data_IF_516965546321
#
_entry.id   IF_516965546321
#
_cell.length_a   1.000
_cell.length_b   1.000
_cell.length_c   1.000
_cell.angle_alpha   90.00
_cell.angle_beta   90.00
_cell.angle_gamma   90.00
#
_symmetry.space_group_name_H-M   'P 1'
#
loop_
_entity.id
_entity.type
_entity.pdbx_description
1 polymer ?
#
# COMPACT_ATOMS: atom_id res chain seq x y z
N UNK A 1 6.49 48.54 32.24
CA UNK A 1 7.76 47.37 31.93
C UNK A 1 8.78 48.53 31.76
N UNK A 2 9.19 48.76 32.64
CA UNK A 2 11.03 49.53 32.31
C UNK A 2 12.01 48.95 30.96
N UNK A 3 11.68 49.52 30.13
CA UNK A 3 12.89 49.02 28.86
C UNK A 3 14.47 50.01 29.05
N UNK A 4 15.14 49.29 30.31
CA UNK A 4 16.32 50.09 30.60
C UNK A 4 17.40 49.93 28.89
N UNK A 5 17.68 50.86 28.23
CA UNK A 5 18.07 50.96 27.04
C UNK A 5 20.27 50.60 27.16
N UNK A 6 20.59 50.86 28.30
CA UNK A 6 21.89 50.89 28.60
C UNK A 6 22.81 49.70 28.96
N UNK A 7 21.40 48.15 28.69
CA UNK A 7 22.63 46.71 29.08
C UNK A 7 23.49 46.92 28.14
N UNK A 8 24.79 46.48 28.97
CA UNK A 8 25.86 46.40 27.95
C UNK A 8 25.69 45.35 27.16
N UNK A 9 26.14 45.03 25.50
CA UNK A 9 26.23 44.50 24.96
C UNK A 9 26.65 42.78 25.50
N UNK A 10 27.25 43.07 26.09
CA UNK A 10 27.88 41.75 26.63
C UNK A 10 26.47 40.71 27.10
N UNK A 11 26.10 41.18 28.48
CA UNK A 11 25.17 41.17 29.50
C UNK A 11 23.61 40.93 28.51
N UNK A 12 23.40 41.41 27.08
CA UNK A 12 22.46 41.07 26.20
C UNK A 12 22.42 39.75 25.49
N UNK A 13 23.78 39.49 25.10
CA UNK A 13 24.09 38.20 24.67
C UNK A 13 24.23 37.71 25.82
N UNK A 14 24.74 37.37 26.84
CA UNK A 14 24.58 36.59 27.91
C UNK A 14 22.87 36.02 28.17
N UNK A 15 21.72 36.83 28.36
CA UNK A 15 20.60 36.99 28.73
C UNK A 15 20.24 36.12 27.45
N UNK A 16 20.18 36.47 26.11
CA UNK A 16 19.89 35.51 25.18
C UNK A 16 20.28 34.14 24.73
N UNK A 17 21.74 33.81 25.51
CA UNK A 17 21.86 32.45 25.25
C UNK A 17 21.41 31.79 26.66
N UNK A 18 21.13 32.36 27.30
CA UNK A 18 20.33 31.49 28.71
C UNK A 18 19.18 31.00 28.12
N UNK A 19 17.98 31.89 27.72
CA UNK A 19 17.26 31.79 27.00
C UNK A 19 17.00 30.88 25.58
N UNK A 20 17.72 30.51 24.89
CA UNK A 20 18.41 29.67 23.66
C UNK A 20 18.48 28.65 24.51
N UNK A 21 19.18 28.25 25.76
CA UNK A 21 19.57 26.95 26.23
C UNK A 21 18.15 26.58 26.77
N UNK A 22 17.36 27.40 27.49
CA UNK A 22 15.94 27.08 28.14
C UNK A 22 14.95 26.39 26.92
N UNK A 23 15.05 26.98 26.29
CA UNK A 23 13.98 26.74 25.03
C UNK A 23 14.71 25.27 24.29
N UNK A 24 15.87 25.45 23.96
CA UNK A 24 16.13 24.07 23.32
C UNK A 24 15.92 23.22 24.54
N UNK A 25 16.57 23.28 26.08
CA UNK A 25 15.64 22.01 26.77
C UNK A 25 14.43 21.74 26.54
N UNK A 26 13.47 22.42 26.68
CA UNK A 26 12.32 22.54 26.53
C UNK A 26 11.69 21.61 24.96
N UNK A 27 12.02 21.96 24.41
CA UNK A 27 11.98 21.56 22.66
C UNK A 27 12.61 19.88 22.89
N UNK A 28 13.80 20.05 23.49
CA UNK A 28 14.72 18.43 23.71
C UNK A 28 13.59 17.23 24.48
N UNK A 29 12.59 17.83 25.91
CA UNK A 29 11.56 17.34 26.29
C UNK A 29 10.53 17.01 26.10
N UNK A 30 9.97 18.01 24.87
CA UNK A 30 8.65 18.07 24.38
C UNK A 30 9.16 16.69 22.82
N UNK A 31 10.14 16.71 22.21
CA UNK A 31 10.65 15.83 21.71
C UNK A 31 11.33 14.27 21.68
N UNK A 32 11.24 14.17 23.42
CA UNK A 32 12.00 12.90 23.87
C UNK A 32 11.00 12.03 23.53
N UNK A 33 11.50 10.73 22.96
CA UNK A 33 11.03 9.89 22.83
C UNK A 33 10.12 9.61 23.90
N UNK A 34 9.02 8.94 24.07
CA UNK A 34 8.16 8.40 24.82
C UNK A 34 8.86 7.05 25.15
N UNK A 35 9.48 6.78 25.82
CA UNK A 35 9.73 5.61 26.15
C UNK A 35 11.25 4.75 25.69
N UNK A 36 11.43 3.84 26.53
CA UNK A 36 12.31 2.34 25.21
C UNK A 36 11.49 1.43 24.83
N UNK A 37 11.11 1.83 23.50
CA UNK A 37 10.38 0.73 23.43
C UNK A 37 9.79 0.85 21.98
N UNK A 38 9.48 1.89 21.34
CA UNK A 38 8.95 1.78 19.55
C UNK A 38 9.99 2.57 18.89
N UNK A 39 10.89 2.77 18.45
CA UNK A 39 11.51 3.70 17.37
C UNK A 39 11.23 2.86 15.97
N UNK A 40 10.33 1.69 15.90
CA UNK A 40 9.64 1.52 14.85
C UNK A 40 8.30 1.73 14.54
N UNK A 41 8.05 3.10 15.28
CA UNK A 41 6.94 3.65 14.24
C UNK A 41 6.92 4.11 12.89
N UNK A 42 5.73 3.55 12.45
CA UNK A 42 6.03 4.13 10.32
C UNK A 42 6.01 5.22 10.17
N UNK A 43 6.88 5.75 9.39
CA UNK A 43 7.54 7.16 9.03
C UNK A 43 6.63 7.35 8.32
N UNK A 44 6.02 6.85 7.64
CA UNK A 44 4.97 6.96 6.33
C UNK A 44 3.82 6.30 6.45
N UNK A 45 2.71 6.86 5.93
CA UNK A 45 1.50 6.88 6.11
C UNK A 45 1.10 5.53 5.38
N UNK A 46 1.93 5.22 4.42
CA UNK A 46 1.95 4.09 3.51
C UNK A 46 2.02 3.29 4.49
N UNK A 47 3.39 3.29 4.98
CA UNK A 47 3.38 1.69 5.85
C UNK A 47 2.85 1.85 7.45
N UNK A 48 2.09 3.21 8.02
CA UNK A 48 1.25 3.04 9.02
C UNK A 48 0.06 2.24 8.14
N UNK A 49 -0.32 2.33 7.04
CA UNK A 49 -1.32 1.66 6.30
C UNK A 49 -1.47 0.33 6.45
N UNK A 50 -0.33 -0.29 6.13
CA UNK A 50 0.16 -1.83 5.60
C UNK A 50 0.12 -2.36 7.34
N UNK A 51 0.65 -1.56 8.52
CA UNK A 51 0.89 -2.39 9.84
C UNK A 51 -0.40 -2.09 10.80
N UNK A 52 -1.23 -0.86 10.75
CA UNK A 52 -2.14 -0.93 11.57
C UNK A 52 -3.58 -1.45 10.89
N UNK A 53 -3.60 -1.49 9.45
CA UNK A 53 -4.86 -1.44 8.77
C UNK A 53 -4.54 -2.59 7.40
N UNK A 54 -4.00 -3.91 8.20
CA UNK A 54 -3.88 -5.21 6.69
C UNK A 54 -5.06 -5.52 6.13
N UNK A 55 -6.28 -5.82 6.97
CA UNK A 55 -7.38 -5.73 5.65
C UNK A 55 -7.70 -4.45 4.50
N UNK A 56 -7.44 -3.39 4.59
CA UNK A 56 -7.50 -2.65 4.01
C UNK A 56 -6.51 -2.57 2.99
N UNK A 57 -4.99 -2.81 3.31
CA UNK A 57 -4.31 -2.72 2.49
C UNK A 57 -4.80 -3.91 1.21
N UNK A 58 -5.00 -5.57 1.85
CA UNK A 58 -5.18 -6.04 1.19
C UNK A 58 -6.58 -6.17 0.44
N UNK A 59 -7.79 -5.26 0.65
CA UNK A 59 -8.23 -4.82 -0.26
C UNK A 59 -7.98 -4.03 -1.39
N UNK A 60 -7.14 -3.13 -1.11
CA UNK A 60 -6.62 -2.33 -1.99
C UNK A 60 -6.01 -3.03 -3.34
N UNK A 61 -5.20 -4.21 -2.89
CA UNK A 61 -3.70 -4.31 -3.78
C UNK A 61 -5.30 -5.62 -4.44
N UNK A 62 -5.85 -6.36 -3.70
CA UNK A 62 -6.92 -6.87 -4.56
C UNK A 62 -7.98 -6.27 -5.92
N UNK A 63 -8.44 -4.99 -5.50
CA UNK A 63 -9.17 -4.23 -6.43
C UNK A 63 -8.00 -3.60 -7.81
N UNK A 64 -6.61 -3.21 -7.11
CA UNK A 64 -5.67 -3.54 -8.27
C UNK A 64 -5.38 -4.72 -8.84
N UNK A 65 -5.00 -5.77 -8.22
CA UNK A 65 -4.63 -6.93 -9.15
C UNK A 65 -6.55 -7.20 -10.30
N UNK A 66 -7.49 -7.02 -9.65
CA UNK A 66 -8.92 -7.24 -10.48
C UNK A 66 -8.77 -6.66 -11.89
N UNK A 67 -7.83 -5.34 -11.16
CA UNK A 67 -8.37 -4.36 -12.60
C UNK A 67 -6.91 -4.60 -13.71
N UNK A 68 -5.71 -5.15 -13.20
CA UNK A 68 -4.87 -5.25 -13.63
C UNK A 68 -4.98 -6.90 -14.52
N UNK A 69 -5.86 -8.01 -14.10
CA UNK A 69 -5.68 -8.90 -14.55
C UNK A 69 -6.86 -9.16 -14.48
N UNK A 70 -8.31 -8.82 -14.27
CA UNK A 70 -9.31 -8.73 -14.69
C UNK A 70 -9.76 -9.01 -16.44
N UNK A 71 -8.84 -8.08 -17.17
CA UNK A 71 -9.07 -8.42 -18.82
C UNK A 71 -8.28 -9.17 -19.21
N UNK A 72 -7.41 -10.24 -18.71
CA UNK A 72 -6.52 -11.02 -19.07
C UNK A 72 -6.92 -12.50 -18.69
N UNK A 73 -7.60 -12.37 -16.93
CA UNK A 73 -8.41 -13.41 -16.77
C UNK A 73 -9.67 -13.90 -17.64
N UNK A 74 -10.53 -12.62 -17.99
CA UNK A 74 -11.98 -12.91 -18.74
C UNK A 74 -11.29 -13.36 -20.08
N UNK A 75 -10.15 -12.79 -20.71
CA UNK A 75 -9.90 -13.22 -22.23
C UNK A 75 -9.23 -14.76 -22.70
N UNK A 76 -8.91 -15.20 -20.52
CA UNK A 76 -8.15 -16.23 -20.77
C UNK A 76 -9.43 -17.80 -20.43
N UNK A 77 -10.20 -17.05 -19.75
CA UNK A 77 -11.67 -17.72 -19.43
C UNK A 77 -12.54 -18.06 -20.43
N UNK A 78 -12.72 -16.82 -21.37
CA UNK A 78 -13.57 -17.24 -22.93
C UNK A 78 -12.88 -17.72 -23.68
N UNK A 79 -11.44 -17.51 -24.18
CA UNK A 79 -10.58 -18.71 -24.71
C UNK A 79 -10.44 -20.09 -24.34
N UNK A 80 -10.68 -20.23 -23.00
CA UNK A 80 -10.60 -22.08 -22.20
C UNK A 80 -12.20 -22.48 -22.81
N UNK A 81 -13.59 -21.88 -22.40
CA UNK A 81 -14.76 -22.69 -22.73
C UNK A 81 -14.90 -22.72 -24.07
N UNK A 82 -14.55 -21.57 -25.20
CA UNK A 82 -14.85 -21.50 -25.93
C UNK A 82 -13.63 -23.37 -26.87
N UNK A 83 -12.18 -23.00 -26.41
CA UNK A 83 -11.88 -24.33 -26.75
C UNK A 83 -12.40 -25.56 -26.47
N UNK A 84 -12.85 -25.32 -24.95
CA UNK A 84 -13.50 -26.88 -24.11
C UNK A 84 -14.77 -27.17 -25.05
N UNK A 85 -15.65 -26.00 -25.37
CA UNK A 85 -17.33 -26.35 -26.06
C UNK A 85 -16.15 -26.94 -27.27
N UNK A 86 -15.84 -26.51 -28.41
CA UNK A 86 -14.91 -27.06 -29.43
C UNK A 86 -14.48 -28.79 -29.46
N UNK A 87 -13.86 -28.83 -27.95
CA UNK A 87 -13.39 -30.37 -28.24
C UNK A 87 -14.31 -31.14 -27.09
N UNK A 88 -15.33 -30.87 -26.55
CA UNK A 88 -16.48 -31.58 -26.42
C UNK A 88 -17.49 -31.85 -27.61
N UNK A 89 -17.42 -31.03 -28.27
CA UNK A 89 -18.34 -30.54 -29.63
C UNK A 89 -17.50 -31.60 -30.67
N UNK A 90 -15.82 -31.64 -30.76
CA UNK A 90 -15.38 -32.71 -31.61
C UNK A 90 -15.44 -34.65 -31.06
N UNK A 91 -15.34 -34.46 -29.94
CA UNK A 91 -15.66 -35.50 -29.53
C UNK A 91 -17.05 -36.27 -28.93
N UNK A 92 -18.13 -35.37 -29.14
CA UNK A 92 -19.87 -35.77 -28.88
C UNK A 92 -19.99 -36.06 -30.51
N UNK A 93 -19.19 -35.90 -31.83
CA UNK A 93 -19.91 -36.28 -33.05
C UNK A 93 -19.02 -37.92 -33.52
N UNK A 94 -20.01 -38.95 -32.85
CA UNK A 94 -19.46 -40.28 -33.40
C UNK A 94 -19.74 -40.16 -35.10
N UNK A 95 -17.90 -40.98 -35.42
CA UNK A 95 -18.19 -41.07 -36.98
C UNK A 95 -19.34 -41.99 -37.62
N UNK A 96 -20.44 -41.18 -38.00
CA UNK A 96 -21.23 -41.56 -38.98
C UNK A 96 -20.54 -42.70 -40.23
N UNK A 97 -20.80 -44.09 -39.01
CA UNK A 97 -20.12 -45.09 -40.21
C UNK A 97 -20.82 -45.24 -41.26
N UNK A 98 -20.74 -44.80 -42.30
CA UNK A 98 -21.41 -44.90 -44.05
C UNK A 98 -22.62 -46.86 -43.54
N UNK A 99 -23.84 -46.20 -44.04
CA UNK A 99 -24.34 -47.56 -43.82
C UNK A 99 -23.99 -48.73 -44.74
N UNK A 100 -24.20 -50.43 -43.98
CA UNK A 100 -23.54 -51.18 -44.95
C UNK A 100 -24.82 -50.90 -46.27
N UNK A 101 -24.10 -51.12 -47.36
CA UNK A 101 -25.02 -51.34 -48.81
C UNK A 101 -26.07 -52.32 -48.54
N UNK A 102 -27.61 -51.96 -48.34
CA UNK A 102 -28.09 -53.37 -48.79
C UNK A 102 -28.58 -53.28 -50.33
N UNK A 103 -27.45 -54.13 -51.19
CA UNK A 103 -27.81 -54.28 -52.23
C UNK A 103 -27.69 -55.65 -52.45
N UNK A 104 -27.80 -57.10 -52.31
CA UNK A 104 -28.53 -57.81 -52.89
C UNK A 104 -27.60 -58.17 -54.38
#
# INVERSE_FOLDING_TARGET
>A
MSKNPDMPLSELRLALRQRLFLQRQRIRHLLAPSGPADDVFPRSVTMRLITQRPAAALRLASQVALVLFGPRLVRGLGGALLLAKLLHSATHNPPRLPAPDDER
#
